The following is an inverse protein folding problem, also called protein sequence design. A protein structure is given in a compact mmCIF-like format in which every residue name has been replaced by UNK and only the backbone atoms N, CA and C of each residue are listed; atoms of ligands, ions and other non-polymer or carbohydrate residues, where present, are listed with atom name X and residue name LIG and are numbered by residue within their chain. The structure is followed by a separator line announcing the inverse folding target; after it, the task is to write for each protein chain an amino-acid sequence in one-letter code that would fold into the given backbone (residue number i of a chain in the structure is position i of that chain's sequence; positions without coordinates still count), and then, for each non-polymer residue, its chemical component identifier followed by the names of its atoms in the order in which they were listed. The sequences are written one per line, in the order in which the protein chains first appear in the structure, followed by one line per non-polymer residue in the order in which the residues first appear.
data_IF_781825792658
#
_entry.id   IF_781825792658
#
_cell.length_a   1.000
_cell.length_b   1.000
_cell.length_c   1.000
_cell.angle_alpha   90.00
_cell.angle_beta   90.00
_cell.angle_gamma   90.00
#
_symmetry.space_group_name_H-M   'P 1'
#
loop_
_entity.id
_entity.type
_entity.pdbx_description
1 polymer ?
#
# COMPACT_ATOMS: atom_id res chain seq x y z
N UNK A 1 -20.64 0.95 -19.72
CA UNK A 1 -20.48 -0.30 -18.68
C UNK A 1 -20.11 0.70 -16.91
N UNK A 2 -20.91 0.48 -16.67
CA UNK A 2 -20.86 1.05 -14.91
C UNK A 2 -20.82 0.62 -14.16
N UNK A 3 -18.99 0.47 -14.06
CA UNK A 3 -18.53 0.21 -12.76
C UNK A 3 -18.82 1.06 -11.15
N UNK A 4 -19.71 0.71 -11.02
CA UNK A 4 -19.79 1.35 -9.46
C UNK A 4 -18.68 0.63 -8.81
N UNK A 5 -17.78 1.40 -8.87
CA UNK A 5 -17.12 1.28 -7.59
C UNK A 5 -17.40 1.64 -6.26
N UNK A 6 -18.19 0.34 -5.97
CA UNK A 6 -18.47 0.55 -3.85
C UNK A 6 -17.03 0.79 -3.77
N UNK A 7 -17.03 1.65 -2.90
CA UNK A 7 -15.60 1.65 -1.54
C UNK A 7 -15.31 0.57 -0.96
N UNK A 8 -15.01 -0.70 -1.45
CA UNK A 8 -14.44 -1.89 -0.95
C UNK A 8 -13.25 -1.17 -0.80
N UNK A 9 -13.10 -0.75 0.55
CA UNK A 9 -11.43 0.09 1.06
C UNK A 9 -10.00 -0.83 0.10
N UNK A 10 -9.84 0.05 -0.30
CA UNK A 10 -8.63 -0.75 -0.67
C UNK A 10 -7.54 -1.74 0.11
N UNK A 11 -8.07 -2.27 0.67
CA UNK A 11 -7.17 -2.98 1.73
C UNK A 11 -6.38 -3.77 1.32
N UNK A 12 -4.59 -3.54 1.74
CA UNK A 12 -3.69 -4.27 1.63
C UNK A 12 -3.79 -5.53 2.22
N UNK A 13 -2.93 -6.67 1.80
CA UNK A 13 -2.85 -8.38 2.97
C UNK A 13 -2.73 -7.69 4.16
N UNK A 14 -1.67 -6.89 4.56
CA UNK A 14 -1.07 -6.28 5.52
C UNK A 14 -2.16 -5.29 6.91
N UNK A 15 -3.11 -4.73 6.10
CA UNK A 15 -4.29 -4.49 6.44
C UNK A 15 -3.92 -2.50 6.47
N UNK A 16 -3.19 -2.30 5.64
CA UNK A 16 -2.90 -0.74 4.54
C UNK A 16 -3.87 -0.30 4.53
N UNK A 17 -4.42 0.80 4.41
CA UNK A 17 -5.77 1.52 3.39
C UNK A 17 -4.78 2.17 2.36
N UNK A 18 -4.74 1.99 1.24
CA UNK A 18 -4.52 2.39 0.00
C UNK A 18 -5.64 2.94 -0.74
N UNK A 19 -6.37 3.69 -0.21
CA UNK A 19 -7.48 4.16 -1.24
C UNK A 19 -7.18 5.56 -0.94
N UNK A 20 -6.62 6.32 0.36
CA UNK A 20 -6.28 7.34 0.59
C UNK A 20 -4.11 7.98 0.03
N UNK A 21 -3.90 6.59 -0.88
CA UNK A 21 -2.21 6.68 -0.48
C UNK A 21 -2.01 7.51 -1.98
N UNK A 22 -1.58 8.63 -1.95
CA UNK A 22 -1.30 9.66 -3.40
C UNK A 22 -0.28 9.00 -3.94
N UNK A 23 0.93 7.95 -3.96
CA UNK A 23 1.60 7.04 -4.84
C UNK A 23 0.94 6.35 -5.46
N UNK A 24 0.19 5.74 -4.74
CA UNK A 24 -1.26 4.90 -5.67
C UNK A 24 -2.14 5.67 -6.48
N UNK A 25 -2.32 6.31 -6.58
CA UNK A 25 -3.56 7.77 -6.82
C UNK A 25 -2.84 8.13 -7.93
N UNK A 26 -1.75 8.79 -7.89
CA UNK A 26 -1.04 9.96 -8.60
C UNK A 26 -0.90 9.87 -10.06
N UNK A 27 -1.64 8.65 -11.21
CA UNK A 27 -1.48 8.14 -12.31
C UNK A 27 -2.47 8.46 -12.78
N UNK A 28 -3.86 8.59 -11.82
CA UNK A 28 -5.39 8.51 -12.25
C UNK A 28 -6.02 10.24 -11.57
N UNK A 29 -5.30 10.38 -10.95
CA UNK A 29 -5.46 12.00 -10.12
C UNK A 29 -4.68 12.64 -9.73
N UNK A 30 -4.78 13.80 -10.21
CA UNK A 30 -4.50 15.37 -10.25
C UNK A 30 -4.16 15.89 -8.88
N UNK A 31 -4.65 15.52 -7.57
CA UNK A 31 -4.56 16.15 -6.35
C UNK A 31 -3.28 15.47 -5.71
N UNK A 32 -4.02 14.10 -5.67
CA UNK A 32 -2.61 13.05 -5.74
C UNK A 32 -1.17 13.13 -6.27
N UNK A 33 -1.49 13.47 -7.18
CA UNK A 33 -0.37 13.96 -7.92
C UNK A 33 0.40 14.96 -7.78
N UNK A 34 0.03 16.11 -7.51
CA UNK A 34 0.32 17.33 -7.19
C UNK A 34 1.30 16.73 -5.32
N UNK A 35 0.69 16.52 -4.43
CA UNK A 35 0.77 15.94 -3.24
C UNK A 35 1.59 15.15 -3.85
N UNK A 36 1.56 14.38 -4.65
CA UNK A 36 3.15 13.04 -4.33
C UNK A 36 4.59 13.95 -5.06
N UNK A 37 4.36 14.90 -5.82
CA UNK A 37 5.27 15.34 -6.84
C UNK A 37 6.01 17.01 -5.41
N UNK A 38 5.47 17.09 -4.95
CA UNK A 38 5.72 17.88 -3.50
C UNK A 38 6.38 17.24 -2.65
N UNK A 39 6.09 15.80 -1.92
CA UNK A 39 6.61 15.15 -1.15
C UNK A 39 8.02 14.70 -1.48
N UNK A 40 8.27 14.01 -3.31
CA UNK A 40 9.37 13.65 -3.87
C UNK A 40 10.29 14.72 -3.83
N UNK A 41 9.63 15.97 -4.45
CA UNK A 41 10.89 17.23 -4.36
C UNK A 41 11.19 17.25 -2.99
N UNK A 42 10.80 17.26 -1.63
CA UNK A 42 10.85 17.97 -0.43
C UNK A 42 11.88 16.58 0.08
N UNK A 43 11.52 15.34 -0.22
CA UNK A 43 12.61 14.34 0.15
C UNK A 43 14.24 14.39 -1.16
N UNK A 44 13.83 14.85 -1.94
CA UNK A 44 15.02 15.40 -2.89
C UNK A 44 15.05 13.68 -4.00
N UNK A 45 14.19 13.58 -4.63
CA UNK A 45 13.87 12.37 -5.37
C UNK A 45 13.29 12.62 -6.38
N UNK A 46 13.25 14.26 -6.97
CA UNK A 46 12.59 14.68 -7.93
C UNK A 46 13.53 16.06 -8.02
N UNK A 47 13.90 16.60 -9.23
CA UNK A 47 14.53 17.98 -9.63
C UNK A 47 13.64 18.85 -9.64
N UNK A 48 13.64 20.02 -9.18
CA UNK A 48 12.68 21.55 -9.57
C UNK A 48 11.72 21.21 -10.62
N UNK A 49 13.08 21.01 -12.01
CA UNK A 49 11.76 20.97 -13.46
C UNK A 49 11.34 19.57 -13.49
N UNK A 50 11.69 18.81 -12.40
CA UNK A 50 10.42 17.17 -12.78
C UNK A 50 9.15 17.42 -12.21
N UNK A 51 8.73 16.87 -12.46
CA UNK A 51 7.13 16.16 -12.23
C UNK A 51 6.07 15.13 -12.50
N UNK A 52 5.18 14.85 -12.58
CA UNK A 52 4.36 13.74 -12.36
C UNK A 52 4.72 12.64 -13.61
N UNK A 53 5.05 13.46 -14.59
CA UNK A 53 5.34 12.85 -16.31
C UNK A 53 6.94 12.23 -15.62
N UNK A 54 7.88 12.27 -14.69
CA UNK A 54 8.84 11.36 -14.16
C UNK A 54 9.23 10.70 -13.48
N UNK A 55 7.54 10.69 -12.42
CA UNK A 55 7.56 10.18 -11.38
C UNK A 55 6.63 8.72 -12.32
N UNK A 56 5.88 8.96 -13.27
CA UNK A 56 5.49 7.78 -14.18
C UNK A 56 6.49 7.49 -14.96
N UNK A 57 7.44 7.93 -15.60
CA UNK A 57 8.34 7.25 -16.55
C UNK A 57 9.41 6.55 -15.81
N UNK A 58 9.95 6.71 -14.63
CA UNK A 58 10.54 6.39 -13.77
C UNK A 58 9.98 5.33 -12.39
N UNK A 59 8.68 4.70 -12.71
CA UNK A 59 7.75 3.69 -12.35
C UNK A 59 7.65 3.99 -10.65
N UNK A 60 7.72 5.27 -10.54
CA UNK A 60 8.07 5.60 -8.80
C UNK A 60 6.23 5.63 -7.81
N UNK A 61 5.90 5.00 -8.77
CA UNK A 61 4.33 4.77 -8.00
C UNK A 61 4.05 3.45 -8.02
N UNK A 62 2.83 2.96 -7.60
CA UNK A 62 2.18 1.87 -7.27
C UNK A 62 1.36 1.28 -7.56
N UNK A 63 1.25 0.18 -8.30
CA UNK A 63 -0.01 -0.90 -9.00
C UNK A 63 -0.98 -1.39 -7.73
N UNK A 64 -0.31 -1.22 -6.63
CA UNK A 64 -0.77 -2.23 -5.46
C UNK A 64 -0.56 -3.36 -5.01
N UNK A 65 -0.60 -3.99 -3.68
CA UNK A 65 0.12 -5.81 -3.36
C UNK A 65 -0.13 -6.84 -4.42
N UNK A 66 -1.50 -6.45 -4.85
CA UNK A 66 -2.27 -7.72 -5.69
C UNK A 66 -1.41 -7.58 -6.87
N UNK A 67 -0.36 -6.59 -7.19
CA UNK A 67 -0.20 -6.71 -8.93
C UNK A 67 1.02 -7.03 -8.76
N UNK A 68 1.57 -7.31 -9.89
CA UNK A 68 2.85 -7.94 -10.62
C UNK A 68 4.45 -6.96 -9.40
N UNK A 69 4.46 -8.01 -8.27
CA UNK A 69 5.46 -7.00 -7.47
C UNK A 69 6.66 -6.84 -8.29
N UNK A 70 7.19 -7.18 -8.95
CA UNK A 70 8.56 -6.89 -9.97
C UNK A 70 8.69 -5.52 -10.96
N UNK A 71 7.07 -5.88 -11.05
CA UNK A 71 6.63 -3.89 -12.39
C UNK A 71 6.78 -2.98 -11.59
N UNK A 72 5.90 -2.66 -10.27
CA UNK A 72 5.79 -1.25 -10.04
C UNK A 72 5.06 -1.20 -8.57
N UNK A 73 5.86 -1.73 -7.63
CA UNK A 73 5.15 -1.57 -6.04
C UNK A 73 5.89 -0.65 -5.32
N UNK A 74 6.12 -0.27 -4.56
CA UNK A 74 6.27 0.56 -3.72
C UNK A 74 7.09 -0.30 -2.15
N UNK A 75 6.96 -1.42 -2.12
CA UNK A 75 7.37 -1.75 -0.83
C UNK A 75 8.12 -3.40 -1.92
N UNK A 76 9.02 -3.33 -2.86
CA UNK A 76 8.72 -4.55 -3.76
C UNK A 76 9.55 -5.62 -3.05
N UNK A 77 10.11 -5.57 -1.75
CA UNK A 77 10.69 -6.75 -0.84
C UNK A 77 10.03 -6.71 0.30
N UNK A 78 8.80 -6.30 0.76
CA UNK A 78 7.75 -6.56 1.39
C UNK A 78 7.96 -7.98 2.20
N UNK A 79 8.30 -8.15 2.97
CA UNK A 79 8.31 -9.60 3.83
C UNK A 79 6.89 -9.98 4.66
N UNK A 80 5.86 -9.14 4.94
CA UNK A 80 4.56 -9.56 5.23
C UNK A 80 3.78 -9.39 4.30
N UNK A 81 3.97 -9.41 2.70
CA UNK A 81 3.49 -9.79 1.72
C UNK A 81 3.76 -11.04 0.94
N UNK A 82 5.21 -11.33 1.09
CA UNK A 82 5.79 -12.00 0.93
C UNK A 82 5.39 -13.05 1.45
N UNK A 83 5.27 -13.55 2.48
CA UNK A 83 4.49 -14.37 3.90
C UNK A 83 3.37 -14.57 3.65
N UNK A 84 2.31 -13.86 3.67
CA UNK A 84 0.70 -13.83 3.66
C UNK A 84 0.41 -14.09 2.38
N UNK A 85 1.19 -13.88 1.04
CA UNK A 85 -0.01 -14.14 -0.28
C UNK A 85 0.90 -15.33 -0.97
N UNK A 86 2.12 -15.42 -0.83
CA UNK A 86 2.93 -15.67 -1.69
C UNK A 86 3.23 -17.01 -0.96
N UNK A 87 3.83 -17.41 0.17
CA UNK A 87 4.23 -18.68 1.10
C UNK A 87 2.67 -19.02 1.21
N UNK A 88 1.80 -17.91 2.58
CA UNK A 88 0.29 -19.21 2.86
C UNK A 88 -0.72 -18.78 2.32
N UNK A 89 -0.51 -18.42 0.87
CA UNK A 89 -1.78 -18.15 -0.36
C UNK A 89 -3.03 -17.69 0.55
N UNK A 90 -2.71 -16.56 1.29
CA UNK A 90 -3.90 -15.99 2.02
C UNK A 90 -4.15 -14.47 1.74
N UNK A 91 -5.31 -14.19 1.82
CA UNK A 91 -5.55 -12.64 0.79
C UNK A 91 -5.40 -11.96 2.42
N UNK A 92 -5.58 -11.78 3.45
CA UNK A 92 -4.66 -11.14 3.96
C UNK A 92 -4.31 -11.66 5.55
N UNK A 93 -3.57 -11.31 5.86
CA UNK A 93 -2.81 -11.51 7.47
C UNK A 93 -3.70 -11.88 8.67
N UNK A 94 -4.71 -11.40 8.66
CA UNK A 94 -5.99 -11.49 9.94
C UNK A 94 -6.50 -12.87 9.42
N UNK A 95 -6.29 -13.51 8.38
CA UNK A 95 -6.87 -15.49 8.07
C UNK A 95 -5.44 -16.32 8.24
N UNK A 96 -4.28 -15.77 9.13
CA UNK A 96 -3.63 -16.45 9.45
C UNK A 96 -3.68 -17.16 10.64
N UNK A 97 -3.38 -18.24 11.27
CA UNK A 97 -3.87 -19.25 12.06
C UNK A 97 -3.07 -18.72 13.24
N UNK A 98 -1.73 -18.05 12.83
CA UNK A 98 -0.69 -17.61 13.98
C UNK A 98 -1.16 -15.81 14.39
N UNK A 99 -2.32 -15.27 13.77
CA UNK A 99 -2.46 -13.80 13.94
C UNK A 99 -3.10 -13.89 14.99
N UNK A 100 -2.49 -12.82 16.19
CA UNK A 100 -1.33 -11.77 15.31
C UNK A 100 0.15 -12.40 15.98
N UNK A 101 0.70 -12.57 14.27
CA UNK A 101 2.44 -12.62 14.83
C UNK A 101 3.11 -11.69 15.25
N UNK A 102 3.99 -12.15 15.67
CA UNK A 102 5.38 -11.49 15.95
C UNK A 102 5.81 -10.21 15.00
N UNK A 103 6.25 -10.89 13.76
CA UNK A 103 6.35 -10.02 12.96
C UNK A 103 5.38 -8.61 12.76
N UNK A 104 3.98 -9.13 12.11
CA UNK A 104 2.85 -7.67 12.91
C UNK A 104 3.10 -6.96 14.09
N UNK A 105 3.44 -7.28 14.90
CA UNK A 105 3.74 -6.80 16.58
C UNK A 105 4.72 -6.17 16.51
N UNK A 106 6.03 -6.54 15.58
CA UNK A 106 7.29 -5.77 15.30
C UNK A 106 6.89 -4.74 14.49
N UNK A 107 6.50 -4.65 13.30
CA UNK A 107 5.91 -3.61 11.80
C UNK A 107 5.67 -2.66 12.88
N UNK A 108 4.19 -2.92 13.14
CA UNK A 108 2.80 -2.02 13.83
C UNK A 108 4.29 -0.78 14.47
N UNK A 109 5.11 -1.19 15.17
CA UNK A 109 6.13 -0.37 15.93
C UNK A 109 6.62 0.66 15.14
N UNK A 110 6.64 0.15 14.27
CA UNK A 110 7.99 1.31 12.92
C UNK A 110 7.13 2.71 13.04
N UNK A 111 5.91 2.99 12.63
CA UNK A 111 4.87 3.90 12.11
C UNK A 111 3.21 4.21 12.83
N UNK A 112 2.37 5.18 12.81
CA UNK A 112 1.53 5.58 13.26
C UNK A 112 0.76 4.41 12.26
N UNK A 113 0.72 4.53 10.93
CA UNK A 113 0.16 4.00 9.92
C UNK A 113 0.14 2.50 10.00
N UNK A 114 1.45 1.62 10.05
CA UNK A 114 1.14 0.56 10.32
C UNK A 114 0.54 0.09 11.70
N UNK A 115 0.78 0.52 12.71
CA UNK A 115 0.05 0.53 13.96
C UNK A 115 -1.88 0.43 13.63
N UNK A 116 -1.98 1.50 12.63
CA UNK A 116 -3.47 1.65 12.00
C UNK A 116 -3.96 0.73 11.56
N UNK A 117 -3.02 -0.15 10.52
CA UNK A 117 -3.02 -1.00 9.36
C UNK A 117 -3.34 -2.41 10.46
N UNK A 118 -2.17 -2.58 11.31
CA UNK A 118 -2.72 -3.80 12.42
C UNK A 118 -4.12 -4.01 12.98
N UNK A 119 -4.43 -2.53 13.27
CA UNK A 119 -6.08 -2.40 14.12
C UNK A 119 -7.03 -2.43 13.22
N UNK A 120 -6.50 -2.01 11.75
CA UNK A 120 -7.63 -2.44 10.94
C UNK A 120 -8.48 -4.24 10.64
N UNK A 121 -6.82 -4.93 10.28
CA UNK A 121 -6.99 -6.47 10.59
C UNK A 121 -7.60 -6.83 11.50
N UNK A 122 -7.60 -6.26 12.95
CA UNK A 122 -8.42 -7.14 14.09
C UNK A 122 -9.26 -6.73 14.09
N UNK A 123 -9.98 -5.62 13.21
CA UNK A 123 -11.60 -5.67 13.51
C UNK A 123 -12.08 -6.07 12.56
N UNK A 124 -11.33 -6.21 11.17
CA UNK A 124 -11.94 -7.56 9.59
C UNK A 124 -12.04 -8.62 10.77
N UNK A 125 -11.12 -9.55 11.37
CA UNK A 125 -11.37 -10.97 12.06
C UNK A 125 -12.40 -10.60 13.17
N UNK A 126 -13.00 -9.76 13.14
CA UNK A 126 -14.54 -9.79 13.91
C UNK A 126 -15.36 -10.00 13.74
N UNK A 127 -15.04 -9.51 12.27
CA UNK A 127 -16.45 -9.37 11.22
C UNK A 127 -16.83 -10.43 10.39
N UNK A 128 -15.58 -11.74 10.33
CA UNK A 128 -16.18 -13.05 9.72
C UNK A 128 -16.38 -13.45 10.75
#
# INVERSE_FOLDING_TARGET
MNIKTSNAELIAPCGIDCGPCPIRRAPFDSDAAEELVSWFKENKWLEEQEGIGEIISKGMYCKGCRSDRKALHWSPDCRILECCVYEKELDYCYECSEFVCDRLEEWRKENSGHKKALKRLKKLKKKN
#
